data_IF_487390495324
#
_entry.id   IF_487390495324
#
_cell.length_a   1.000
_cell.length_b   1.000
_cell.length_c   1.000
_cell.angle_alpha   90.00
_cell.angle_beta   90.00
_cell.angle_gamma   90.00
#
_symmetry.space_group_name_H-M   'P 1'
#
loop_
_entity.id
_entity.type
_entity.pdbx_description
1 polymer ?
#
# COMPACT_ATOMS: atom_id res chain seq x y z
N UNK A 1 39.93 -3.69 -6.09
CA UNK A 1 39.06 -3.08 -6.42
C UNK A 1 37.75 -3.23 -6.82
N UNK A 2 37.64 -4.66 -7.43
CA UNK A 2 35.94 -5.45 -7.79
C UNK A 2 35.55 -5.41 -6.85
N UNK A 3 35.78 -6.08 -5.65
CA UNK A 3 34.80 -6.69 -4.54
C UNK A 3 34.41 -5.39 -4.21
N UNK A 4 34.75 -4.45 -4.00
CA UNK A 4 34.55 -3.30 -3.34
C UNK A 4 32.90 -2.98 -4.17
N UNK A 5 33.12 -2.53 -5.08
CA UNK A 5 31.94 -2.09 -5.90
C UNK A 5 30.73 -3.41 -6.27
N UNK A 6 31.18 -4.54 -6.01
CA UNK A 6 30.54 -5.85 -6.13
C UNK A 6 29.16 -5.18 -4.38
N UNK A 7 30.40 -5.03 -3.55
CA UNK A 7 29.58 -5.13 -2.03
C UNK A 7 28.54 -3.39 -1.90
N UNK A 8 29.08 -2.31 -2.79
CA UNK A 8 28.26 -1.54 -2.64
C UNK A 8 26.65 -1.51 -3.70
N UNK A 9 27.06 -2.09 -4.99
CA UNK A 9 25.98 -2.51 -5.40
C UNK A 9 24.75 -3.65 -4.66
N UNK A 10 25.40 -4.62 -4.04
CA UNK A 10 24.68 -5.48 -2.99
C UNK A 10 23.60 -4.60 -2.24
N UNK A 11 24.50 -3.87 -1.61
CA UNK A 11 23.83 -2.75 -0.71
C UNK A 11 22.78 -1.51 -1.09
N UNK A 12 22.87 -1.86 -2.36
CA UNK A 12 21.84 -0.76 -3.04
C UNK A 12 20.26 -1.45 -3.86
N UNK A 13 20.67 -3.03 -3.08
CA UNK A 13 19.48 -3.55 -3.62
C UNK A 13 19.21 -4.26 -2.90
N UNK A 14 19.38 -3.80 -1.63
CA UNK A 14 18.67 -4.47 -0.10
C UNK A 14 17.15 -3.39 -0.08
N UNK A 15 16.05 -3.69 0.10
CA UNK A 15 14.82 -2.39 0.41
C UNK A 15 15.77 -2.11 1.96
N UNK A 16 15.59 -0.65 2.42
CA UNK A 16 15.29 0.13 3.40
C UNK A 16 15.20 -1.12 4.36
N UNK A 17 15.60 -0.76 5.24
CA UNK A 17 14.43 -1.36 6.75
C UNK A 17 13.26 -0.58 7.00
N UNK A 18 12.21 -0.91 7.07
CA UNK A 18 11.62 -0.52 7.63
C UNK A 18 11.62 0.51 9.07
N UNK A 19 10.80 1.42 9.21
CA UNK A 19 11.00 2.05 10.33
C UNK A 19 9.76 1.48 11.68
N UNK A 20 9.95 1.36 13.04
CA UNK A 20 9.38 1.09 14.02
C UNK A 20 7.87 1.32 13.47
N UNK A 21 7.55 2.77 13.65
CA UNK A 21 6.40 3.10 13.26
C UNK A 21 6.46 3.15 12.02
N UNK A 22 5.18 2.49 10.81
CA UNK A 22 4.56 2.48 9.98
C UNK A 22 3.24 3.04 9.59
N UNK A 23 3.20 4.26 8.88
CA UNK A 23 1.78 4.54 8.21
C UNK A 23 1.29 3.51 7.16
N UNK A 24 0.39 3.48 7.12
CA UNK A 24 -0.64 2.51 6.26
C UNK A 24 -1.45 3.69 5.44
N UNK A 25 -1.16 4.02 4.69
CA UNK A 25 -2.03 5.01 3.73
C UNK A 25 -3.18 4.67 3.04
N UNK A 26 -4.44 4.88 3.23
CA UNK A 26 -5.70 4.35 2.20
C UNK A 26 -6.12 5.34 1.43
N UNK A 27 -7.16 5.29 0.55
CA UNK A 27 -7.42 6.48 -0.36
C UNK A 27 -9.38 6.92 0.23
N UNK A 28 -9.18 6.96 1.46
CA UNK A 28 -10.65 7.38 2.05
C UNK A 28 -10.65 8.61 2.10
N UNK A 29 -11.80 9.94 1.68
CA UNK A 29 -12.11 10.64 2.13
C UNK A 29 -11.54 11.71 2.97
N UNK A 30 -11.21 11.00 4.33
CA UNK A 30 -9.89 11.89 5.33
C UNK A 30 -9.18 12.10 5.21
N UNK A 31 -8.17 11.30 4.38
CA UNK A 31 -6.97 11.96 3.77
C UNK A 31 -6.88 13.28 3.22
N UNK A 32 -6.24 14.14 4.12
CA UNK A 32 -5.55 15.51 3.67
C UNK A 32 -4.25 15.87 3.32
N UNK A 33 -3.49 16.45 2.49
CA UNK A 33 -2.89 16.85 2.35
C UNK A 33 -1.61 17.46 3.17
N UNK A 34 -2.70 17.81 4.21
CA UNK A 34 -1.96 18.27 5.62
C UNK A 34 -1.21 17.31 6.31
N UNK A 35 -2.59 16.09 6.25
CA UNK A 35 -1.48 14.90 6.92
C UNK A 35 -0.55 13.90 5.97
N UNK A 36 -0.39 13.90 4.91
CA UNK A 36 0.52 13.79 4.44
C UNK A 36 1.68 14.32 4.19
N UNK A 37 1.61 15.68 4.48
CA UNK A 37 3.13 16.56 4.78
C UNK A 37 3.09 16.66 6.54
N UNK A 38 2.28 16.01 7.48
CA UNK A 38 2.68 16.02 8.67
C UNK A 38 3.26 14.67 8.69
N UNK A 39 3.10 13.92 8.11
CA UNK A 39 3.35 12.35 8.11
C UNK A 39 5.29 12.21 7.41
N UNK A 40 5.20 12.84 6.60
CA UNK A 40 6.08 12.99 5.82
C UNK A 40 7.52 13.37 6.78
N UNK A 41 7.03 14.46 7.71
CA UNK A 41 7.99 15.30 8.28
C UNK A 41 8.39 14.59 9.40
N UNK A 42 7.71 13.40 9.81
CA UNK A 42 8.27 11.86 11.14
C UNK A 42 9.18 11.11 10.42
N UNK A 43 9.37 11.25 9.03
CA UNK A 43 10.60 10.17 8.20
C UNK A 43 10.39 9.00 8.52
N UNK A 44 9.01 8.65 9.13
CA UNK A 44 8.45 7.46 9.15
C UNK A 44 8.44 6.58 7.82
N UNK A 45 8.33 5.33 7.74
CA UNK A 45 7.96 4.61 6.45
C UNK A 45 6.74 4.79 5.95
N UNK A 46 6.23 4.74 4.53
CA UNK A 46 5.17 5.01 4.80
C UNK A 46 4.26 3.78 3.67
N UNK A 47 3.10 3.08 4.01
CA UNK A 47 2.88 2.42 2.81
C UNK A 47 1.56 2.83 1.84
N UNK A 48 1.96 3.25 1.20
CA UNK A 48 0.53 3.94 0.18
C UNK A 48 0.01 2.64 -0.14
N UNK A 49 -1.23 3.10 -0.40
CA UNK A 49 -2.46 1.95 -0.79
C UNK A 49 -3.04 2.60 -2.30
N UNK A 50 -2.77 1.52 -3.00
CA UNK A 50 -3.36 2.31 -4.26
C UNK A 50 -2.97 3.75 -4.76
N UNK A 51 -3.84 4.38 -5.18
CA UNK A 51 -3.44 5.84 -5.83
C UNK A 51 -3.11 7.09 -4.53
N UNK A 52 -2.97 6.54 -3.20
CA UNK A 52 -2.45 7.14 -2.25
C UNK A 52 -0.88 7.47 -2.00
N UNK A 53 0.17 6.93 -3.00
CA UNK A 53 1.44 7.38 -3.62
C UNK A 53 1.63 8.57 -4.06
N UNK A 54 0.21 8.72 -4.48
CA UNK A 54 0.44 10.43 -4.84
C UNK A 54 0.33 11.26 -4.12
N UNK A 55 0.15 11.32 -3.22
CA UNK A 55 -0.03 12.12 -2.15
C UNK A 55 1.44 12.46 -1.26
N UNK A 56 2.30 11.86 -1.94
CA UNK A 56 4.04 11.63 -0.87
C UNK A 56 4.59 11.89 -2.10
N UNK A 57 5.90 12.38 -1.88
CA UNK A 57 7.12 13.16 -2.54
C UNK A 57 8.15 11.17 -2.55
N UNK A 58 7.87 10.78 -1.38
CA UNK A 58 9.03 9.06 -1.00
C UNK A 58 8.12 8.27 -0.16
N UNK A 59 7.92 6.98 -0.72
CA UNK A 59 7.81 5.92 0.24
C UNK A 59 8.37 5.07 0.51
N UNK A 60 7.66 4.04 1.63
CA UNK A 60 8.56 2.83 1.56
C UNK A 60 8.08 1.86 0.77
N UNK A 61 6.81 1.65 0.25
CA UNK A 61 6.31 0.46 -0.41
C UNK A 61 4.69 1.26 -1.12
N UNK A 62 4.37 0.91 -2.19
CA UNK A 62 3.12 1.00 -2.46
C UNK A 62 2.65 -0.49 -2.57
N UNK A 63 1.37 -0.72 -2.11
CA UNK A 63 0.85 -2.07 -1.79
C UNK A 63 -0.60 -1.55 -3.09
N UNK A 64 -1.24 -2.57 -3.81
CA UNK A 64 -2.35 -2.39 -4.67
C UNK A 64 -2.50 -4.06 -5.11
N UNK A 65 -3.26 -4.37 -4.66
CA UNK A 65 -3.92 -5.65 -4.64
C UNK A 65 -4.31 -6.52 -6.09
N UNK A 66 -5.24 -5.73 -7.02
CA UNK A 66 -5.80 -6.54 -7.95
C UNK A 66 -4.94 -6.01 -8.90
N UNK A 67 -4.65 -6.92 -10.32
CA UNK A 67 -4.40 -6.70 -11.57
C UNK A 67 -4.76 -5.60 -12.49
N UNK A 68 -6.47 -5.22 -12.44
CA UNK A 68 -7.24 -4.07 -12.93
C UNK A 68 -6.31 -3.17 -12.68
N UNK A 69 -6.08 -2.87 -11.46
CA UNK A 69 -5.67 -1.61 -10.39
C UNK A 69 -3.64 -0.65 -11.85
N UNK A 70 -2.84 -2.37 -11.56
CA UNK A 70 -1.87 -2.41 -11.99
C UNK A 70 -1.70 -2.25 -13.74
N UNK A 71 -2.97 -2.68 -14.65
CA UNK A 71 -3.00 -2.49 -15.89
C UNK A 71 -3.48 -0.61 -16.47
N UNK A 72 -4.37 0.01 -15.03
CA UNK A 72 -4.52 0.80 -15.04
C UNK A 72 -3.61 1.78 -14.76
N UNK A 73 -2.62 1.97 -13.82
CA UNK A 73 -1.76 2.91 -13.15
C UNK A 73 -0.15 2.49 -13.27
N UNK A 74 -0.05 0.97 -13.62
CA UNK A 74 1.33 0.61 -13.63
C UNK A 74 2.57 1.64 -13.83
N UNK A 75 1.94 1.70 -15.28
CA UNK A 75 2.84 2.58 -16.12
C UNK A 75 2.93 4.48 -15.65
N UNK A 76 2.42 4.52 -15.12
CA UNK A 76 2.24 6.25 -14.49
C UNK A 76 2.81 6.37 -12.94
N UNK A 77 3.33 4.74 -12.45
CA UNK A 77 3.93 5.55 -11.40
C UNK A 77 5.64 5.30 -11.67
N UNK A 78 6.30 6.16 -11.07
CA UNK A 78 8.00 6.55 -11.39
C UNK A 78 8.95 5.41 -10.57
N UNK A 79 9.98 5.74 -11.67
CA UNK A 79 10.66 4.33 -11.30
C UNK A 79 11.76 4.99 -9.75
N UNK A 80 10.71 5.30 -9.07
CA UNK A 80 11.18 5.53 -7.92
C UNK A 80 11.67 4.08 -7.00
N UNK A 81 12.83 4.56 -5.65
CA UNK A 81 13.31 3.20 -5.08
C UNK A 81 12.45 3.18 -3.81
N UNK A 82 11.27 2.33 -4.50
CA UNK A 82 10.48 2.09 -3.55
C UNK A 82 9.73 0.47 -3.71
N UNK A 83 9.36 -0.12 -2.65
CA UNK A 83 8.68 -1.64 -3.07
C UNK A 83 7.37 -1.51 -3.97
N UNK A 84 7.28 -2.07 -4.47
CA UNK A 84 5.95 -2.22 -5.68
C UNK A 84 5.57 -3.79 -5.31
N UNK A 85 4.26 -3.00 -4.77
CA UNK A 85 3.37 -5.06 -3.42
C UNK A 85 2.06 -5.30 -4.23
N UNK A 86 1.92 -6.27 -4.90
CA UNK A 86 0.70 -6.96 -5.19
C UNK A 86 0.49 -8.03 -4.58
N UNK A 87 -0.57 -8.70 -4.30
CA UNK A 87 -1.45 -9.65 -3.37
C UNK A 87 -1.97 -10.75 -5.33
N UNK A 88 -1.47 -10.26 -6.19
CA UNK A 88 -1.76 -11.24 -7.75
C UNK A 88 -0.88 -10.97 -8.49
N UNK A 89 -1.05 -12.71 -8.53
CA UNK A 89 0.30 -13.52 -9.28
C UNK A 89 0.43 -12.70 -10.39
N UNK A 90 -0.63 -12.81 -11.29
CA UNK A 90 -0.56 -12.44 -12.95
C UNK A 90 0.25 -10.89 -12.89
N UNK A 91 -0.33 -9.99 -11.96
CA UNK A 91 0.55 -8.66 -12.13
C UNK A 91 1.70 -9.14 -11.45
N UNK A 92 2.06 -9.61 -10.43
CA UNK A 92 3.48 -9.87 -10.11
C UNK A 92 4.55 -10.10 -11.29
N UNK A 93 3.89 -11.12 -12.24
CA UNK A 93 4.85 -11.53 -13.19
C UNK A 93 4.65 -10.05 -14.58
N UNK A 94 3.63 -9.92 -14.94
CA UNK A 94 3.24 -8.82 -16.02
C UNK A 94 4.04 -7.76 -15.49
N UNK A 95 4.51 -7.12 -14.25
CA UNK A 95 4.77 -6.15 -14.24
C UNK A 95 6.33 -6.26 -13.26
N UNK A 96 7.22 -6.89 -12.98
CA UNK A 96 8.04 -7.37 -12.28
C UNK A 96 8.21 -7.29 -10.68
N UNK A 97 7.06 -7.28 -10.01
CA UNK A 97 6.42 -6.73 -8.68
C UNK A 97 6.70 -7.72 -7.55
N UNK A 98 6.87 -7.36 -6.26
CA UNK A 98 6.72 -8.42 -5.32
C UNK A 98 5.27 -8.84 -4.79
N UNK A 99 5.41 -10.43 -4.91
CA UNK A 99 4.73 -10.74 -4.59
C UNK A 99 3.96 -11.33 -3.01
N UNK A 100 3.18 -10.57 -2.85
CA UNK A 100 3.03 -11.05 -1.12
C UNK A 100 1.29 -11.37 -1.13
N UNK A 101 0.97 -12.18 -0.32
CA UNK A 101 -0.71 -11.77 0.09
C UNK A 101 -0.63 -12.95 1.25
N UNK A 102 -1.77 -12.04 1.95
CA UNK A 102 -1.15 -12.02 3.47
C UNK A 102 -3.29 -12.83 3.88
N UNK A 103 -3.84 -13.27 3.05
CA UNK A 103 -5.13 -13.74 2.84
C UNK A 103 -5.40 -15.31 2.45
N UNK A 104 -5.86 -16.02 2.74
CA UNK A 104 -6.39 -17.40 2.18
C UNK A 104 -7.07 -17.09 0.76
N UNK A 105 -6.42 -17.92 -0.61
CA UNK A 105 -7.16 -18.62 -1.86
C UNK A 105 -8.57 -17.69 -1.77
N UNK A 106 -9.22 -18.04 -1.15
CA UNK A 106 -10.90 -18.02 -1.23
C UNK A 106 -10.94 -16.64 -0.56
N UNK A 107 -10.00 -15.85 0.04
CA UNK A 107 -10.90 -14.75 0.78
C UNK A 107 -10.77 -13.92 -0.25
N UNK A 108 -11.58 -12.23 -0.78
CA UNK A 108 -10.94 -11.89 -1.20
C UNK A 108 -9.94 -11.04 -0.91
N UNK A 109 -9.73 -10.17 -1.50
CA UNK A 109 -8.21 -9.47 -1.59
C UNK A 109 -8.64 -7.86 -0.91
N UNK A 110 -8.43 -7.27 -0.13
CA UNK A 110 -8.47 -5.54 0.64
C UNK A 110 -6.72 -5.22 0.48
N UNK A 111 -6.69 -4.64 -0.16
CA UNK A 111 -5.15 -3.90 0.07
C UNK A 111 -4.97 -3.22 1.05
N UNK A 112 -5.70 -2.49 1.47
CA UNK A 112 -5.30 -1.65 3.12
C UNK A 112 -5.04 -2.66 4.11
N UNK A 113 -5.83 -3.83 4.03
CA UNK A 113 -5.55 -4.80 5.12
C UNK A 113 -4.04 -5.48 4.54
N UNK A 114 -4.02 -6.03 3.91
CA UNK A 114 -2.46 -6.55 3.29
C UNK A 114 -1.14 -5.19 3.80
N UNK A 115 -1.63 -4.03 3.35
CA UNK A 115 -0.75 -3.12 3.65
C UNK A 115 -0.51 -3.12 4.94
N UNK A 116 -1.27 -3.04 6.15
CA UNK A 116 -0.90 -4.12 7.43
C UNK A 116 -0.03 -4.68 7.87
N UNK A 117 -0.71 -6.13 6.96
CA UNK A 117 0.02 -6.93 7.17
C UNK A 117 1.76 -6.88 6.37
N UNK A 118 1.67 -6.42 5.93
CA UNK A 118 3.30 -5.97 5.18
C UNK A 118 4.29 -5.04 6.09
N UNK A 119 3.22 -4.07 6.56
CA UNK A 119 3.84 -3.24 7.69
C UNK A 119 4.46 -4.28 9.16
N UNK A 120 3.62 -5.08 9.18
CA UNK A 120 4.09 -6.06 10.21
C UNK A 120 5.29 -7.06 10.13
N UNK A 121 5.47 -7.60 8.88
CA UNK A 121 6.10 -8.33 7.73
C UNK A 121 7.65 -7.04 8.33
N UNK A 122 7.04 -6.38 7.80
CA UNK A 122 8.68 -5.33 7.70
C UNK A 122 9.06 -4.93 9.00
N UNK A 123 8.44 -5.43 10.16
CA UNK A 123 9.04 -5.19 11.39
C UNK A 123 8.77 -3.88 12.09
N UNK A 124 7.17 -3.79 11.84
CA UNK A 124 6.80 -2.59 12.85
C UNK A 124 6.16 -2.76 14.04
N UNK A 125 6.92 -2.11 15.04
CA UNK A 125 6.27 -2.40 16.46
C UNK A 125 4.70 -1.13 16.43
N UNK A 126 4.60 -0.41 15.40
CA UNK A 126 3.34 0.10 15.43
C UNK A 126 3.03 0.54 14.17
N UNK A 127 1.85 -0.01 13.72
CA UNK A 127 0.67 0.85 12.70
C UNK A 127 0.21 1.83 13.00
N UNK A 128 0.15 2.87 12.27
CA UNK A 128 -0.66 4.02 11.95
C UNK A 128 -1.65 4.19 10.36
N UNK A 129 -3.00 4.16 11.11
CA UNK A 129 -3.57 3.83 9.75
C UNK A 129 -3.98 5.62 9.42
N UNK A 130 -4.18 5.69 8.48
CA UNK A 130 -4.78 7.18 8.15
C UNK A 130 -5.42 7.04 6.33
N UNK A 131 -6.68 7.83 5.74
CA UNK A 131 -7.10 7.55 5.35
C UNK A 131 -8.54 6.16 4.97
N UNK A 132 -8.32 5.74 6.05
CA UNK A 132 -9.07 4.38 6.36
C UNK A 132 -10.62 4.32 7.20
N UNK A 133 -11.63 5.05 5.80
CA UNK A 133 -12.80 5.78 6.77
C UNK A 133 -13.71 4.55 6.65
N UNK A 134 -13.66 3.62 6.01
CA UNK A 134 -14.64 2.53 6.08
C UNK A 134 -16.25 2.92 6.27
N UNK A 135 -16.40 3.66 5.02
CA UNK A 135 -17.69 4.85 5.11
C UNK A 135 -17.66 5.14 3.82
N UNK A 136 -18.67 5.54 3.38
CA UNK A 136 -19.26 6.54 2.19
C UNK A 136 -19.48 7.61 2.09
N UNK A 137 -19.65 8.04 3.46
CA UNK A 137 -20.59 9.58 4.14
C UNK A 137 -19.74 10.50 3.67
N UNK A 138 -18.67 10.50 3.28
CA UNK A 138 -17.79 12.00 2.73
C UNK A 138 -16.91 11.34 1.16
N UNK A 139 -17.73 10.94 0.75
CA UNK A 139 -17.58 10.36 -0.61
C UNK A 139 -16.73 8.90 -0.61
N UNK A 140 -16.20 8.64 -2.02
CA UNK A 140 -15.49 7.59 -2.37
C UNK A 140 -13.74 7.14 -1.91
N UNK A 141 -13.49 8.73 -2.34
CA UNK A 141 -11.82 8.25 -2.43
C UNK A 141 -11.62 10.13 -2.44
N UNK A 142 -10.25 10.31 -1.63
CA UNK A 142 -9.67 11.55 -1.90
C UNK A 142 -9.66 11.98 -3.08
N UNK A 143 -8.99 10.75 -4.04
CA UNK A 143 -9.68 11.33 -6.01
C UNK A 143 -10.53 11.30 -6.54
N UNK A 144 -12.12 10.97 -6.37
CA UNK A 144 -13.03 11.17 -6.49
C UNK A 144 -13.41 9.30 -7.05
N UNK A 145 -14.05 9.31 -7.49
CA UNK A 145 -14.66 7.85 -8.08
C UNK A 145 -12.95 7.43 -9.25
N UNK A 146 -12.70 5.97 -9.03
CA UNK A 146 -11.58 5.84 -9.95
C UNK A 146 -12.79 5.35 -11.89
N UNK A 147 -12.04 5.03 -12.84
CA UNK A 147 -12.69 5.19 -13.80
C UNK A 147 -13.43 3.84 -13.97
N UNK A 148 -14.15 3.82 -15.25
CA UNK A 148 -15.07 2.79 -15.46
C UNK A 148 -14.62 1.48 -15.69
N UNK A 149 -13.28 1.30 -15.54
CA UNK A 149 -12.58 -0.36 -15.49
C UNK A 149 -12.52 -0.79 -14.47
N UNK A 150 -12.35 0.20 -13.39
CA UNK A 150 -11.77 0.19 -11.79
C UNK A 150 -13.19 -0.16 -11.26
N UNK A 151 -12.97 -0.87 -9.78
CA UNK A 151 -14.22 -0.50 -9.14
C UNK A 151 -14.38 0.02 -7.51
N UNK A 152 -15.59 0.99 -7.67
CA UNK A 152 -15.47 1.86 -6.51
C UNK A 152 -16.25 1.27 -5.41
N UNK A 153 -16.19 1.64 -4.05
CA UNK A 153 -16.60 1.01 -3.18
C UNK A 153 -18.14 1.25 -3.11
N UNK A 154 -18.67 0.35 -2.24
CA UNK A 154 -20.14 0.29 -2.23
C UNK A 154 -20.36 -0.15 -0.51
N UNK A 155 -21.74 -0.17 -0.28
CA UNK A 155 -21.66 -0.39 1.37
C UNK A 155 -21.67 -1.83 1.66
N UNK A 156 -21.84 -3.04 0.77
CA UNK A 156 -20.99 -4.30 0.64
C UNK A 156 -19.83 -4.29 0.53
N UNK A 157 -19.06 -3.72 0.39
CA UNK A 157 -17.79 -3.44 0.35
C UNK A 157 -17.01 -3.01 1.88
N UNK A 158 -17.57 -1.96 2.01
CA UNK A 158 -17.61 -1.23 3.30
C UNK A 158 -17.77 -2.13 4.35
N UNK A 159 -18.78 -2.94 4.67
CA UNK A 159 -18.98 -4.39 5.78
C UNK A 159 -18.18 -5.23 5.32
N UNK A 160 -17.97 -5.68 4.56
CA UNK A 160 -16.30 -6.54 4.36
C UNK A 160 -15.27 -5.83 4.88
N UNK A 161 -14.93 -4.40 3.96
CA UNK A 161 -13.74 -3.97 4.61
C UNK A 161 -13.51 -3.71 6.28
N UNK A 162 -14.56 -3.70 7.20
CA UNK A 162 -15.13 -3.37 8.42
C UNK A 162 -14.14 -4.71 9.05
N UNK A 163 -15.01 -6.30 8.35
CA UNK A 163 -14.92 -7.76 8.85
C UNK A 163 -12.91 -7.86 8.46
N UNK A 164 -12.54 -7.56 7.48
CA UNK A 164 -11.22 -7.37 6.97
C UNK A 164 -10.20 -6.86 7.82
N UNK A 165 -10.70 -5.78 8.51
CA UNK A 165 -9.78 -4.87 8.88
C UNK A 165 -9.66 -5.65 11.02
N UNK A 166 -10.27 -6.23 11.08
CA UNK A 166 -10.80 -7.24 12.42
C UNK A 166 -9.86 -7.90 12.40
N UNK A 167 -10.23 -9.25 11.45
CA UNK A 167 -9.54 -10.17 11.21
C UNK A 167 -8.06 -9.81 11.18
N UNK A 168 -7.62 -8.80 10.74
CA UNK A 168 -5.92 -8.18 10.26
C UNK A 168 -5.70 -7.85 11.97
N UNK A 169 -6.29 -7.21 12.47
CA UNK A 169 -5.77 -6.93 13.84
C UNK A 169 -5.73 -8.24 14.98
N UNK A 170 -6.63 -9.24 14.73
CA UNK A 170 -6.00 -10.22 15.14
C UNK A 170 -4.91 -11.34 14.77
N UNK A 171 -4.18 -10.92 13.81
CA UNK A 171 -2.98 -11.79 13.04
C UNK A 171 -1.83 -11.14 13.78
N UNK A 172 -1.75 -9.55 13.94
CA UNK A 172 -0.94 -8.75 14.67
C UNK A 172 -1.02 -8.05 15.87
#
# INVERSE_FOLDING_TARGET
>A
MLAWRLNLQLRMNIPPRATRTVFCVGSGPSLTREDCAAIEKTGCSIIAVNNSWQMFDDIYALYAGDLSWWKQYGSTIPGGRFRKVTANLAAAKSFSLEYRRYCGPAEGVNSGAQAISLAAESGAEVVVLVGYDCSLQNGLHWHGAHPQALRNPTQVSISKWQQQFLDTRKKH
#
